data_IF_971972916648
#
_entry.id   IF_971972916648
#
_cell.length_a   1.000
_cell.length_b   1.000
_cell.length_c   1.000
_cell.angle_alpha   90.00
_cell.angle_beta   90.00
_cell.angle_gamma   90.00
#
_symmetry.space_group_name_H-M   'P 1'
#
loop_
_entity.id
_entity.type
_entity.pdbx_description
1 polymer ?
#
# COMPACT_ATOMS: atom_id res chain seq x y z
N UNK A 1 -7.83 -42.12 -55.36
CA UNK A 1 -7.20 -42.41 -54.31
C UNK A 1 -6.32 -41.24 -53.27
N UNK A 2 -6.88 -41.06 -52.47
CA UNK A 2 -6.46 -40.07 -51.44
C UNK A 2 -5.08 -40.24 -50.99
N UNK A 3 -4.18 -39.88 -51.52
CA UNK A 3 -2.72 -39.58 -51.14
C UNK A 3 -2.51 -39.92 -49.82
N UNK A 4 -2.07 -40.42 -48.88
CA UNK A 4 -1.78 -41.15 -47.56
C UNK A 4 -1.15 -40.17 -46.86
N UNK A 5 0.47 -39.56 -47.72
CA UNK A 5 1.31 -39.18 -47.01
C UNK A 5 1.04 -37.75 -46.56
N UNK A 6 -0.04 -37.13 -47.72
CA UNK A 6 -0.86 -35.87 -47.34
C UNK A 6 -1.77 -35.88 -46.31
N UNK A 7 -2.74 -36.81 -46.07
CA UNK A 7 -2.89 -36.70 -44.99
C UNK A 7 -2.85 -36.77 -43.41
N UNK A 8 -1.53 -37.44 -43.45
CA UNK A 8 -0.34 -37.68 -41.82
C UNK A 8 0.29 -35.82 -42.04
N UNK A 9 0.36 -35.47 -43.20
CA UNK A 9 1.17 -34.43 -43.05
C UNK A 9 0.12 -33.16 -41.97
N UNK A 10 -1.02 -33.05 -42.97
CA UNK A 10 -2.17 -32.19 -42.09
C UNK A 10 -2.78 -32.59 -41.41
N UNK A 11 -2.94 -33.89 -40.59
CA UNK A 11 -2.99 -34.17 -39.48
C UNK A 11 -1.70 -33.82 -38.15
N UNK A 12 -0.77 -33.56 -38.72
CA UNK A 12 0.52 -33.36 -37.86
C UNK A 12 0.23 -31.80 -37.59
N UNK A 13 0.24 -30.62 -38.65
CA UNK A 13 0.17 -29.82 -38.26
C UNK A 13 -1.04 -29.01 -37.95
N UNK A 14 -2.34 -30.25 -37.89
CA UNK A 14 -3.37 -29.74 -37.28
C UNK A 14 -3.06 -29.55 -35.78
N UNK A 15 -2.41 -30.96 -35.15
CA UNK A 15 -1.89 -31.48 -34.05
C UNK A 15 -1.01 -30.14 -32.77
N UNK A 16 -0.06 -29.66 -33.99
CA UNK A 16 0.97 -28.44 -33.53
C UNK A 16 0.09 -27.37 -33.63
N UNK A 17 -0.72 -26.84 -33.83
CA UNK A 17 -1.72 -25.66 -33.98
C UNK A 17 -2.54 -25.77 -32.75
N UNK A 18 -2.56 -26.89 -32.22
CA UNK A 18 -3.51 -27.11 -30.73
C UNK A 18 -2.49 -26.92 -29.68
N UNK A 19 -1.01 -26.77 -29.72
CA UNK A 19 -0.64 -26.68 -28.09
C UNK A 19 -0.96 -25.43 -28.01
N UNK A 20 -1.93 -25.08 -27.07
CA UNK A 20 -1.91 -23.79 -26.26
C UNK A 20 -0.42 -23.91 -25.71
N UNK A 21 -0.43 -22.20 -25.36
CA UNK A 21 0.99 -22.06 -24.93
C UNK A 21 0.73 -22.59 -23.14
N UNK A 22 1.25 -23.28 -22.95
CA UNK A 22 1.44 -23.47 -20.98
C UNK A 22 2.36 -22.21 -21.05
N UNK A 23 1.58 -21.13 -20.43
CA UNK A 23 2.47 -20.11 -19.95
C UNK A 23 3.05 -21.06 -18.38
N UNK A 24 4.36 -20.94 -18.43
CA UNK A 24 4.90 -21.37 -17.57
C UNK A 24 4.47 -20.16 -15.96
N UNK A 25 3.76 -19.95 -15.52
CA UNK A 25 3.34 -18.99 -14.25
C UNK A 25 4.89 -19.47 -13.73
N UNK A 26 5.75 -18.81 -14.02
CA UNK A 26 7.22 -18.74 -13.12
C UNK A 26 7.02 -18.40 -11.25
N UNK A 27 6.26 -19.18 -10.89
CA UNK A 27 5.55 -18.08 -9.67
C UNK A 27 7.52 -18.14 -8.78
N UNK A 28 8.39 -17.49 -8.77
CA UNK A 28 9.29 -17.22 -7.89
C UNK A 28 9.18 -16.77 -6.67
N UNK A 29 9.59 -17.87 -5.70
CA UNK A 29 9.21 -17.78 -4.38
C UNK A 29 9.94 -16.82 -3.77
N UNK A 30 10.59 -15.68 -4.25
CA UNK A 30 10.96 -14.59 -3.57
C UNK A 30 10.12 -13.64 -3.72
N UNK A 31 8.59 -13.51 -3.71
CA UNK A 31 7.42 -12.92 -3.80
C UNK A 31 6.83 -12.40 -2.32
N UNK A 32 7.84 -12.92 -1.80
CA UNK A 32 7.36 -12.38 -0.46
C UNK A 32 7.34 -11.38 0.24
N UNK A 33 6.28 -10.80 0.85
CA UNK A 33 6.46 -9.96 1.20
C UNK A 33 6.80 -9.88 3.23
N UNK A 34 7.75 -8.72 2.82
CA UNK A 34 8.69 -8.70 4.07
C UNK A 34 8.25 -7.87 5.37
N UNK A 35 8.03 -8.07 6.38
CA UNK A 35 7.36 -7.09 7.45
C UNK A 35 8.63 -6.32 7.56
N UNK A 36 8.27 -4.98 7.17
CA UNK A 36 8.78 -3.72 7.45
C UNK A 36 8.91 -3.68 9.00
N UNK A 37 7.69 -3.20 9.20
CA UNK A 37 7.39 -2.34 10.71
C UNK A 37 5.79 -2.86 11.28
N UNK A 38 5.72 -3.22 12.40
CA UNK A 38 4.53 -2.86 12.86
C UNK A 38 3.99 -2.40 14.20
N UNK A 39 3.39 -1.55 14.17
CA UNK A 39 3.02 -0.82 15.51
C UNK A 39 1.72 -1.51 16.39
N UNK A 40 1.92 -2.33 17.53
CA UNK A 40 0.89 -2.62 17.97
C UNK A 40 -0.24 -2.23 18.63
N UNK A 41 -1.13 -2.90 19.18
CA UNK A 41 -2.52 -1.95 19.73
C UNK A 41 -1.83 -1.52 21.26
N UNK A 42 -1.15 -2.27 22.01
CA UNK A 42 -0.51 -1.59 23.37
C UNK A 42 -0.16 -0.53 22.70
N UNK A 43 1.06 -0.59 22.08
CA UNK A 43 2.10 0.31 21.88
C UNK A 43 1.43 1.45 21.28
N UNK A 44 0.56 1.40 20.50
CA UNK A 44 -0.30 2.54 19.96
C UNK A 44 -1.00 3.42 20.88
N UNK A 45 -1.26 3.11 21.99
CA UNK A 45 -1.92 3.23 23.24
C UNK A 45 -1.41 3.64 24.19
N UNK A 46 0.25 3.28 24.51
CA UNK A 46 1.02 3.58 25.30
C UNK A 46 1.80 5.00 24.34
N UNK A 47 2.36 5.08 23.55
CA UNK A 47 2.31 5.94 22.58
C UNK A 47 1.46 7.30 22.69
N UNK A 48 0.13 6.91 22.57
CA UNK A 48 -0.98 8.04 22.40
C UNK A 48 -1.27 9.12 23.72
N UNK A 49 -0.95 8.30 24.86
CA UNK A 49 -0.84 8.87 26.54
C UNK A 49 0.05 10.04 26.10
N UNK A 50 1.47 9.98 25.43
CA UNK A 50 2.28 10.59 25.95
C UNK A 50 2.35 12.15 24.81
N UNK A 51 1.43 11.87 24.06
CA UNK A 51 0.62 13.34 23.11
C UNK A 51 0.40 14.52 23.82
N UNK A 52 1.06 15.58 23.33
CA UNK A 52 0.31 16.96 23.88
C UNK A 52 -0.84 17.12 22.50
N UNK A 53 -2.06 17.17 22.94
CA UNK A 53 -2.73 17.89 21.63
C UNK A 53 -2.53 19.30 21.40
N UNK A 54 -1.51 20.06 20.22
CA UNK A 54 -1.58 21.28 20.15
C UNK A 54 -2.94 21.78 19.82
N UNK A 55 -4.16 23.04 20.25
CA UNK A 55 -5.38 22.94 20.01
C UNK A 55 -5.17 23.98 18.56
N UNK A 56 -3.98 24.47 18.26
CA UNK A 56 -3.98 25.93 17.55
C UNK A 56 -4.01 24.97 15.89
N UNK A 57 -4.38 25.89 15.03
CA UNK A 57 -4.10 25.41 13.52
C UNK A 57 -2.68 25.37 13.35
N UNK A 58 -1.94 24.72 12.63
CA UNK A 58 -0.35 24.36 12.33
C UNK A 58 0.14 25.77 10.97
N UNK A 59 0.99 26.31 11.61
CA UNK A 59 1.46 27.69 10.88
C UNK A 59 1.83 27.54 9.58
N UNK A 60 0.78 28.04 8.57
CA UNK A 60 1.43 27.69 7.37
C UNK A 60 0.21 26.16 6.83
N UNK A 61 -0.38 26.08 7.38
CA UNK A 61 -1.47 24.87 7.34
C UNK A 61 -2.34 25.75 6.48
N UNK A 62 -3.30 25.79 5.30
CA UNK A 62 -4.29 26.21 4.76
C UNK A 62 -5.81 25.05 5.61
N UNK A 63 -7.00 25.50 5.61
CA UNK A 63 -8.10 24.63 6.55
C UNK A 63 -8.05 23.06 5.55
N UNK A 64 -8.16 22.26 5.91
CA UNK A 64 -8.26 21.23 5.52
C UNK A 64 -9.67 20.86 4.97
N UNK A 65 -9.41 20.05 3.31
CA UNK A 65 -11.18 20.23 2.70
C UNK A 65 -11.36 18.86 3.14
N UNK A 66 -12.97 18.69 2.99
CA UNK A 66 -13.76 17.11 3.15
C UNK A 66 -13.00 15.99 2.57
N UNK A 67 -12.67 15.91 1.81
CA UNK A 67 -11.78 15.06 0.94
C UNK A 67 -10.72 14.48 1.98
N UNK A 68 -9.35 16.18 1.91
CA UNK A 68 -8.48 15.45 2.83
C UNK A 68 -8.88 14.68 4.36
N UNK A 69 -9.79 15.49 4.99
CA UNK A 69 -9.87 14.58 6.11
C UNK A 69 -10.62 13.09 5.96
N UNK A 70 -11.42 12.60 4.60
CA UNK A 70 -11.74 11.63 4.26
C UNK A 70 -10.43 10.46 4.53
N UNK A 71 -9.37 11.22 3.66
CA UNK A 71 -8.29 10.40 3.33
C UNK A 71 -7.56 10.33 5.32
N UNK A 72 -7.40 10.95 5.71
CA UNK A 72 -7.08 11.26 7.07
C UNK A 72 -8.18 9.86 8.33
N UNK A 73 -9.14 9.54 7.82
CA UNK A 73 -10.01 8.98 8.09
C UNK A 73 -10.11 7.46 7.74
N UNK A 74 -9.90 7.23 6.35
CA UNK A 74 -10.04 5.68 5.88
C UNK A 74 -8.92 4.73 6.01
N UNK A 75 -7.85 5.51 6.42
CA UNK A 75 -6.77 4.71 6.50
C UNK A 75 -5.94 4.99 5.34
N UNK A 76 -6.22 5.61 4.38
CA UNK A 76 -4.94 5.84 3.14
C UNK A 76 -4.26 6.50 3.60
N UNK A 77 -4.05 7.29 4.76
CA UNK A 77 -2.66 8.18 5.18
C UNK A 77 -1.73 6.96 5.81
N UNK A 78 -2.17 6.17 6.27
CA UNK A 78 -1.31 4.68 7.04
C UNK A 78 -0.88 4.32 5.70
N UNK A 79 -1.85 3.69 4.54
CA UNK A 79 -1.00 3.11 3.17
C UNK A 79 0.03 4.17 2.82
N UNK A 80 0.00 5.67 2.64
CA UNK A 80 0.80 6.51 2.29
C UNK A 80 1.95 6.50 3.41
N UNK A 81 2.07 6.21 4.62
CA UNK A 81 2.87 5.99 5.29
C UNK A 81 4.03 5.13 5.09
N UNK A 82 3.41 3.73 4.76
CA UNK A 82 4.23 2.27 4.50
C UNK A 82 4.67 2.40 2.97
N UNK A 83 3.95 3.27 2.76
CA UNK A 83 4.79 3.99 0.85
C UNK A 83 6.44 4.86 0.69
N UNK A 84 5.90 5.77 1.42
CA UNK A 84 6.39 7.51 1.72
C UNK A 84 7.48 7.36 2.52
N UNK A 85 7.34 7.25 3.93
CA UNK A 85 8.29 7.13 5.36
C UNK A 85 9.51 6.26 5.16
N UNK A 86 8.91 4.94 4.39
CA UNK A 86 10.29 4.09 4.53
C UNK A 86 10.50 3.28 6.04
N UNK A 87 11.62 3.12 5.79
CA UNK A 87 12.31 2.79 7.33
C UNK A 87 12.42 3.79 8.44
N UNK A 88 11.54 4.91 8.08
CA UNK A 88 11.41 5.91 9.16
C UNK A 88 10.61 5.13 9.89
N UNK A 89 11.29 4.53 11.12
CA UNK A 89 10.12 4.06 12.13
C UNK A 89 9.49 4.97 13.31
N UNK A 90 9.24 6.61 12.91
CA UNK A 90 8.98 7.34 14.23
C UNK A 90 7.61 8.28 13.81
N UNK A 91 7.05 7.46 12.36
CA UNK A 91 5.11 8.22 12.01
C UNK A 91 4.35 7.42 12.45
N UNK A 92 3.55 8.18 13.14
CA UNK A 92 2.36 7.19 13.50
C UNK A 92 2.28 6.18 14.37
N UNK A 93 3.29 6.33 15.58
CA UNK A 93 3.62 5.28 16.76
C UNK A 93 2.45 5.14 17.42
N UNK A 94 1.70 6.13 17.33
CA UNK A 94 0.36 6.05 18.24
C UNK A 94 -0.87 5.50 17.45
N UNK A 95 -0.91 4.95 16.16
CA UNK A 95 -1.87 4.45 15.63
C UNK A 95 -1.37 2.74 15.08
N UNK A 96 -2.24 1.84 15.68
CA UNK A 96 -2.03 0.39 15.02
C UNK A 96 -2.01 0.25 13.41
N UNK A 97 -0.93 -0.12 13.34
CA UNK A 97 -0.69 -0.74 11.50
C UNK A 97 0.71 -1.06 11.84
N UNK A 98 1.02 -2.01 10.27
CA UNK A 98 1.75 -2.78 10.37
C UNK A 98 2.28 -2.30 8.05
N UNK A 99 3.23 -2.38 8.12
CA UNK A 99 3.60 -2.23 7.01
C UNK A 99 4.40 -3.21 6.15
N UNK A 100 4.20 -3.38 4.93
CA UNK A 100 4.58 -4.52 4.38
C UNK A 100 5.40 -4.02 3.20
N UNK A 101 6.29 -4.42 2.80
CA UNK A 101 7.19 -4.31 1.37
C UNK A 101 7.16 -5.93 1.02
N UNK A 102 6.43 -5.66 -0.26
CA UNK A 102 6.63 -7.06 -1.03
C UNK A 102 6.69 -6.38 -2.92
N UNK A 103 7.22 -7.44 -3.21
CA UNK A 103 7.72 -7.13 -5.19
C UNK A 103 6.92 -5.96 -5.84
N UNK A 104 5.50 -6.03 -5.61
CA UNK A 104 4.37 -5.58 -6.32
C UNK A 104 4.95 -3.48 -5.52
N UNK A 105 4.85 -2.73 -6.39
CA UNK A 105 4.84 -1.10 -6.30
C UNK A 105 4.03 -0.84 -5.55
N UNK A 106 4.13 0.02 -4.19
CA UNK A 106 3.46 0.68 -3.23
C UNK A 106 2.88 1.69 -4.00
N UNK A 107 1.47 1.67 -4.20
CA UNK A 107 0.39 2.43 -4.66
C UNK A 107 0.15 3.81 -3.21
N UNK A 108 0.36 5.18 -3.22
CA UNK A 108 0.15 6.22 -3.24
C UNK A 108 -1.06 7.06 -3.52
N UNK A 109 -1.88 7.11 -2.61
CA UNK A 109 -3.38 7.47 -2.64
C UNK A 109 -3.12 8.64 -2.62
N UNK A 110 -2.38 10.06 -2.16
CA UNK A 110 -2.96 10.87 -2.03
C UNK A 110 -2.31 12.10 -3.32
N UNK A 111 -1.38 11.70 -3.88
CA UNK A 111 -1.20 12.27 -5.19
C UNK A 111 0.82 11.40 -5.35
N UNK A 112 1.33 12.15 -4.41
CA UNK A 112 2.78 11.72 -4.37
C UNK A 112 3.11 11.68 -3.06
N UNK A 113 4.50 11.38 -2.25
CA UNK A 113 5.43 11.46 -1.61
C UNK A 113 4.99 13.27 -0.87
N UNK A 114 5.00 14.12 -0.97
CA UNK A 114 5.10 15.31 -0.78
C UNK A 114 3.53 15.81 -0.58
N UNK A 115 2.66 15.54 -1.53
CA UNK A 115 1.16 15.55 -0.81
C UNK A 115 1.10 15.00 0.24
N UNK A 116 1.88 13.83 0.58
CA UNK A 116 1.48 12.77 1.43
C UNK A 116 2.24 13.54 2.70
N UNK A 117 3.07 14.06 2.77
CA UNK A 117 3.96 14.87 3.86
C UNK A 117 2.72 16.08 4.06
N UNK A 118 2.62 17.05 3.35
CA UNK A 118 1.35 18.16 3.36
C UNK A 118 0.13 17.17 4.36
N UNK A 119 -0.51 16.29 3.91
CA UNK A 119 -1.29 15.92 4.33
C UNK A 119 -1.14 15.25 5.95
N UNK A 120 -0.30 14.29 6.05
CA UNK A 120 0.16 14.26 7.39
C UNK A 120 0.18 15.46 8.52
N UNK A 121 1.33 16.45 7.47
CA UNK A 121 1.52 17.63 8.58
C UNK A 121 -0.08 18.60 8.75
N UNK A 122 -0.69 18.89 8.37
CA UNK A 122 -1.39 19.91 8.17
C UNK A 122 -2.67 19.14 8.90
N UNK A 123 -3.14 17.99 8.23
CA UNK A 123 -4.72 17.65 8.72
C UNK A 123 -4.53 16.36 9.64
N UNK A 124 -3.98 15.35 9.04
CA UNK A 124 -4.59 13.95 9.23
C UNK A 124 -3.78 13.68 10.72
N UNK A 125 -2.33 14.60 11.42
CA UNK A 125 -1.52 13.92 12.45
C UNK A 125 -2.72 14.12 13.66
N UNK A 126 -3.51 16.02 13.54
CA UNK A 126 -4.40 16.34 14.56
C UNK A 126 -5.50 15.48 15.25
N UNK A 127 -6.14 15.57 13.44
CA UNK A 127 -7.34 14.45 13.30
C UNK A 127 -6.96 13.05 14.08
N UNK A 128 -5.96 12.49 13.84
CA UNK A 128 -5.97 11.19 14.32
C UNK A 128 -5.62 10.75 15.78
N UNK A 129 -4.57 11.76 16.35
CA UNK A 129 -4.69 11.91 17.75
C UNK A 129 -6.09 12.64 18.42
N UNK A 130 -7.04 12.94 17.62
CA UNK A 130 -8.31 13.69 18.25
C UNK A 130 -8.95 12.35 18.75
N UNK A 131 -8.63 11.27 17.86
CA UNK A 131 -9.70 10.48 17.44
C UNK A 131 -9.01 8.99 18.39
N UNK A 132 -7.90 9.09 18.37
CA UNK A 132 -7.44 7.90 19.29
C UNK A 132 -7.98 7.95 21.19
N UNK A 133 -8.85 6.78 20.98
CA UNK A 133 -9.62 6.77 22.56
C UNK A 133 -8.14 6.20 22.97
N UNK A 134 -7.89 7.17 23.96
CA UNK A 134 -6.49 6.71 24.98
C UNK A 134 -7.21 6.48 26.12
#
# INVERSE_FOLDING_TARGET
>A
MINIGRISILILFLILVNVEAITVVNHHFDDEYILEHQVLRKDALAEAKKLEIYPGPIPGCKPCTYFEMTYCKNGSIINDHCCCDGNVNEVFLFVEHTCRMGPEECEVHAEDCAEYTRLRECCCHSYLVSTCKC
#
